data_IF_856058514328
#
_entry.id   IF_856058514328
#
_cell.length_a   1.000
_cell.length_b   1.000
_cell.length_c   1.000
_cell.angle_alpha   90.00
_cell.angle_beta   90.00
_cell.angle_gamma   90.00
#
_symmetry.space_group_name_H-M   'P 1'
#
loop_
_entity.id
_entity.type
_entity.pdbx_description
1 polymer ?
#
# COMPACT_ATOMS: atom_id res chain seq x y z
N UNK A 1 30.77 -3.97 -9.47
CA UNK A 1 29.67 -3.99 -9.47
C UNK A 1 28.66 -4.33 -10.03
N UNK A 2 27.76 -4.84 -9.48
CA UNK A 2 26.56 -6.30 -9.37
C UNK A 2 25.91 -4.98 -10.87
N UNK A 3 25.79 -5.95 -11.61
CA UNK A 3 25.05 -5.35 -12.93
C UNK A 3 23.18 -6.36 -12.56
N UNK A 4 22.43 -6.19 -12.69
CA UNK A 4 20.61 -6.95 -12.71
C UNK A 4 20.33 -6.83 -14.11
N UNK A 5 20.51 -7.91 -14.97
CA UNK A 5 19.80 -7.51 -16.58
C UNK A 5 20.24 -6.96 -17.34
N UNK A 6 19.79 -7.18 -18.54
CA UNK A 6 20.16 -6.75 -20.09
C UNK A 6 20.02 -5.40 -19.80
N UNK A 7 19.91 -4.29 -18.71
CA UNK A 7 19.51 -2.87 -18.86
C UNK A 7 20.47 -2.42 -17.95
N UNK A 8 21.53 -3.19 -17.53
CA UNK A 8 22.94 -2.74 -16.65
C UNK A 8 22.66 -1.75 -16.41
N UNK A 9 21.14 -2.16 -15.06
CA UNK A 9 21.64 -0.85 -13.99
C UNK A 9 22.18 -1.17 -13.05
N UNK A 10 23.29 -0.30 -12.24
CA UNK A 10 23.81 -0.90 -11.14
C UNK A 10 22.78 -0.80 -9.68
N UNK A 11 22.47 -1.69 -9.03
CA UNK A 11 21.51 -2.05 -7.48
C UNK A 11 21.88 -1.00 -6.86
N UNK A 12 23.44 -0.03 -6.97
CA UNK A 12 23.04 0.98 -5.66
C UNK A 12 22.15 1.95 -6.01
N UNK A 13 21.76 1.96 -7.63
CA UNK A 13 20.35 3.30 -7.65
C UNK A 13 18.81 2.96 -7.13
N UNK A 14 19.08 1.36 -6.72
CA UNK A 14 17.52 1.46 -5.99
C UNK A 14 17.64 1.37 -4.32
N UNK A 15 18.76 0.98 -4.16
CA UNK A 15 19.40 1.88 -2.87
C UNK A 15 19.34 2.98 -2.07
N UNK A 16 19.92 4.00 -2.98
CA UNK A 16 19.85 5.37 -3.17
C UNK A 16 18.58 5.90 -3.49
N UNK A 17 17.38 5.02 -4.06
CA UNK A 17 16.40 5.59 -4.76
C UNK A 17 15.40 5.26 -3.16
N UNK A 18 15.35 4.30 -2.27
CA UNK A 18 15.09 4.23 -1.27
C UNK A 18 15.35 4.99 0.08
N UNK A 19 16.85 4.94 -0.21
CA UNK A 19 17.32 5.89 1.16
C UNK A 19 16.79 7.59 0.84
N UNK A 20 16.71 7.86 0.01
CA UNK A 20 15.65 9.38 -0.15
C UNK A 20 14.65 8.53 0.00
N UNK A 21 14.11 7.73 -0.38
CA UNK A 21 12.37 8.15 0.22
C UNK A 21 12.26 7.92 1.59
N UNK A 22 12.70 7.71 2.26
CA UNK A 22 12.76 7.17 3.97
C UNK A 22 12.89 8.68 4.42
N UNK A 23 14.33 8.70 3.65
CA UNK A 23 15.02 10.08 4.18
C UNK A 23 13.93 11.37 3.60
N UNK A 24 13.44 11.99 3.08
CA UNK A 24 12.02 12.59 2.36
C UNK A 24 10.83 12.56 3.01
N UNK A 25 10.31 11.03 3.37
CA UNK A 25 9.62 10.98 4.32
C UNK A 25 9.37 11.41 5.52
N UNK A 26 10.57 11.13 5.67
CA UNK A 26 10.71 11.13 7.62
C UNK A 26 10.57 12.90 7.43
N UNK A 27 10.90 13.62 6.85
CA UNK A 27 11.92 14.85 7.29
C UNK A 27 10.50 15.71 6.63
N UNK A 28 9.80 15.70 5.67
CA UNK A 28 8.50 16.01 5.05
C UNK A 28 7.18 15.88 5.78
N UNK A 29 7.52 14.51 6.77
CA UNK A 29 6.31 14.90 7.79
C UNK A 29 6.21 15.84 8.94
N UNK A 30 7.79 15.79 9.13
CA UNK A 30 7.87 16.76 10.13
C UNK A 30 7.35 18.64 9.65
N UNK A 31 7.64 18.68 8.44
CA UNK A 31 7.78 20.21 7.80
C UNK A 31 5.95 20.09 7.83
N UNK A 32 5.40 18.65 7.24
CA UNK A 32 3.99 18.78 6.89
C UNK A 32 3.07 19.22 8.21
N UNK A 33 3.31 18.40 8.91
CA UNK A 33 2.63 18.60 10.73
C UNK A 33 2.38 20.08 11.09
N UNK A 34 3.43 20.83 10.90
CA UNK A 34 3.69 21.97 11.08
C UNK A 34 2.75 23.29 10.33
N UNK A 35 2.78 23.38 8.78
CA UNK A 35 1.95 23.58 7.60
C UNK A 35 0.55 23.27 8.02
N UNK A 36 0.14 21.67 7.81
CA UNK A 36 -0.97 21.20 7.18
C UNK A 36 -1.49 20.78 8.34
N UNK A 37 -0.94 20.37 9.62
CA UNK A 37 -1.31 19.99 10.99
C UNK A 37 -2.41 20.58 11.56
N UNK A 38 -2.95 21.63 10.88
CA UNK A 38 -3.77 22.83 11.68
C UNK A 38 -5.15 22.46 10.52
N UNK A 39 -5.41 21.68 9.40
CA UNK A 39 -6.64 21.18 8.37
C UNK A 39 -6.81 20.23 8.38
N UNK A 40 -5.69 19.22 8.69
CA UNK A 40 -5.75 17.96 8.48
C UNK A 40 -5.77 17.08 9.39
N UNK A 41 -7.16 16.94 10.42
CA UNK A 41 -7.13 16.50 11.80
C UNK A 41 -8.13 15.96 12.12
N UNK A 42 -7.85 14.41 12.62
CA UNK A 42 -8.49 13.53 13.22
C UNK A 42 -8.83 13.72 14.72
N UNK A 43 -10.28 14.08 15.23
CA UNK A 43 -10.51 14.35 16.43
C UNK A 43 -10.79 13.28 17.55
N UNK A 44 -11.13 12.67 18.65
CA UNK A 44 -11.32 11.61 19.35
C UNK A 44 -12.79 11.39 18.98
N UNK A 45 -13.41 10.50 18.94
CA UNK A 45 -14.73 10.11 18.90
C UNK A 45 -15.23 8.85 18.21
N UNK A 46 -16.33 8.73 18.20
CA UNK A 46 -16.90 7.56 17.84
C UNK A 46 -16.68 5.77 18.02
N UNK A 47 -15.70 4.88 17.31
CA UNK A 47 -14.85 3.70 17.22
C UNK A 47 -13.46 3.81 17.72
N UNK A 48 -12.65 5.67 17.60
CA UNK A 48 -11.28 5.58 17.79
C UNK A 48 -11.16 6.10 19.17
N UNK A 49 -10.16 5.83 19.54
CA UNK A 49 -9.54 5.51 21.60
C UNK A 49 -8.30 6.46 21.56
N UNK A 50 -8.15 7.36 20.91
CA UNK A 50 -7.18 8.08 21.16
C UNK A 50 -7.03 9.87 22.07
N UNK A 51 -6.32 9.94 22.61
CA UNK A 51 -6.39 11.23 23.28
C UNK A 51 -5.96 11.97 22.25
N UNK A 52 -7.13 13.63 21.95
CA UNK A 52 -5.92 14.31 21.56
C UNK A 52 -5.96 14.37 20.08
N UNK A 53 -6.24 15.75 19.35
CA UNK A 53 -6.46 16.06 17.66
C UNK A 53 -5.25 15.64 17.39
N UNK A 54 -5.50 14.76 16.19
CA UNK A 54 -3.91 14.01 15.43
C UNK A 54 -3.63 14.79 13.93
N UNK A 55 -2.94 14.98 13.42
CA UNK A 55 -2.68 15.53 11.99
C UNK A 55 -2.45 14.09 11.14
N UNK A 56 -3.37 14.33 10.24
CA UNK A 56 -3.47 13.21 8.86
C UNK A 56 -2.42 13.69 8.25
N UNK A 57 -1.53 13.86 8.14
CA UNK A 57 -0.79 13.72 7.26
C UNK A 57 0.48 12.69 6.65
N UNK A 58 0.02 11.89 7.43
CA UNK A 58 0.80 10.65 6.46
C UNK A 58 1.23 10.49 5.14
N UNK A 59 0.07 10.31 4.41
CA UNK A 59 -0.51 9.76 3.08
C UNK A 59 0.64 11.27 2.16
N UNK A 60 0.44 12.53 2.44
CA UNK A 60 1.30 13.87 2.54
C UNK A 60 2.54 13.37 2.45
N UNK A 61 3.08 12.66 2.78
CA UNK A 61 4.56 12.37 3.52
C UNK A 61 5.15 11.18 2.43
N UNK A 62 3.85 10.04 2.59
CA UNK A 62 4.59 8.91 1.63
C UNK A 62 4.50 9.28 0.06
N UNK A 63 3.65 10.01 -0.40
CA UNK A 63 3.65 10.49 -1.58
C UNK A 63 4.76 11.37 -2.12
N UNK A 64 4.81 11.95 -1.21
CA UNK A 64 6.03 13.40 -1.81
C UNK A 64 7.77 12.35 -1.52
N UNK A 65 7.28 11.77 -0.39
CA UNK A 65 9.24 10.79 -0.35
C UNK A 65 9.08 9.76 -1.62
N UNK A 66 7.74 8.73 -1.96
CA UNK A 66 7.94 8.27 -3.15
C UNK A 66 8.14 8.50 -4.79
N UNK A 67 7.59 9.82 -4.70
CA UNK A 67 7.60 10.85 -5.99
C UNK A 67 9.06 11.30 -5.98
N UNK A 68 8.85 11.49 -4.94
CA UNK A 68 10.99 12.44 -4.95
C UNK A 68 11.87 11.01 -5.76
N UNK A 69 11.54 10.17 -4.94
CA UNK A 69 12.65 8.92 -5.10
C UNK A 69 12.78 8.20 -6.62
N UNK A 70 11.54 8.42 -7.00
CA UNK A 70 11.05 8.04 -8.30
C UNK A 70 11.65 8.55 -9.30
N UNK A 71 10.92 9.98 -8.88
CA UNK A 71 12.21 11.03 -10.32
C UNK A 71 13.61 10.68 -9.95
N UNK A 72 13.94 10.67 -8.89
CA UNK A 72 15.66 10.62 -9.09
C UNK A 72 15.88 9.41 -9.52
N UNK A 73 15.22 8.32 -9.41
CA UNK A 73 15.66 7.26 -10.15
C UNK A 73 15.24 7.47 -11.86
N UNK A 74 14.66 8.34 -12.16
CA UNK A 74 14.17 8.23 -13.54
C UNK A 74 15.02 9.32 -14.38
N UNK A 75 15.90 10.16 -13.44
CA UNK A 75 16.90 11.14 -14.14
C UNK A 75 18.14 10.47 -14.44
N UNK A 76 18.29 9.49 -13.06
CA UNK A 76 19.93 8.48 -13.22
C UNK A 76 19.85 7.60 -14.02
N UNK A 77 18.83 6.61 -14.13
CA UNK A 77 18.69 5.60 -15.01
C UNK A 77 17.81 6.28 -16.24
N UNK A 78 18.35 6.15 -17.43
CA UNK A 78 17.61 6.07 -18.80
C UNK A 78 16.43 4.90 -19.28
N UNK A 79 15.33 5.58 -18.73
CA UNK A 79 14.07 5.31 -19.02
C UNK A 79 13.70 5.00 -20.29
N UNK A 80 13.40 3.42 -20.56
CA UNK A 80 13.01 3.55 -21.99
C UNK A 80 11.68 4.19 -22.17
N UNK A 81 10.70 4.75 -23.33
CA UNK A 81 9.92 5.27 -23.65
C UNK A 81 8.36 4.45 -22.93
N UNK A 82 8.63 3.06 -23.22
CA UNK A 82 7.98 1.75 -22.87
C UNK A 82 7.47 1.59 -21.63
N UNK A 83 8.68 2.26 -20.78
CA UNK A 83 8.43 2.00 -19.35
C UNK A 83 8.09 3.24 -18.84
N UNK A 84 8.32 4.62 -19.80
CA UNK A 84 7.85 5.66 -19.25
C UNK A 84 6.21 5.19 -18.99
N UNK A 85 5.32 5.25 -20.04
CA UNK A 85 3.71 4.92 -20.70
C UNK A 85 3.64 4.15 -19.59
N UNK A 86 4.30 2.63 -19.45
CA UNK A 86 3.56 2.01 -18.15
C UNK A 86 3.53 2.82 -16.88
N UNK A 87 4.50 3.51 -16.90
CA UNK A 87 4.67 3.97 -15.40
C UNK A 87 3.19 5.48 -15.44
N UNK A 88 2.51 5.94 -16.62
CA UNK A 88 1.78 6.97 -16.23
C UNK A 88 0.23 6.40 -16.02
N UNK A 89 0.00 5.08 -16.13
CA UNK A 89 -1.65 4.84 -15.75
C UNK A 89 -1.42 4.86 -14.38
N UNK A 90 -0.11 4.07 -14.06
CA UNK A 90 -0.18 4.22 -12.55
C UNK A 90 -0.05 5.05 -11.59
N UNK A 91 0.63 6.45 -12.20
CA UNK A 91 0.40 7.46 -11.52
C UNK A 91 -0.90 8.43 -11.39
N UNK A 92 -1.25 8.37 -12.23
CA UNK A 92 -2.73 8.66 -12.73
C UNK A 92 -3.88 7.71 -11.71
N UNK A 93 -3.64 6.57 -11.11
CA UNK A 93 -4.42 6.17 -10.43
C UNK A 93 -3.82 6.47 -8.57
N UNK A 94 -2.36 6.93 -8.63
CA UNK A 94 -1.73 6.79 -7.47
C UNK A 94 -2.62 8.63 -7.17
N UNK A 95 -2.77 9.33 -8.14
CA UNK A 95 -3.28 10.68 -8.23
C UNK A 95 -4.81 10.64 -7.85
N UNK A 96 -5.29 9.60 -8.22
CA UNK A 96 -7.32 9.44 -8.06
C UNK A 96 -7.05 9.08 -6.45
N UNK A 97 -6.36 7.96 -5.67
CA UNK A 97 -6.99 7.19 -4.93
C UNK A 97 -6.53 8.26 -3.81
N UNK A 98 -4.89 8.84 -3.86
CA UNK A 98 -4.72 10.19 -2.99
C UNK A 98 -5.45 11.00 -3.04
N UNK A 99 -6.23 11.65 -3.64
CA UNK A 99 -6.76 12.78 -3.54
C UNK A 99 -8.18 12.44 -3.20
N UNK A 100 -9.08 11.41 -3.43
CA UNK A 100 -10.02 11.60 -2.99
C UNK A 100 -9.95 10.63 -1.51
N UNK A 101 -8.74 10.38 -0.95
CA UNK A 101 -8.43 10.05 0.83
C UNK A 101 -8.00 10.92 0.83
N UNK A 102 -7.33 12.20 0.42
CA UNK A 102 -6.96 13.67 1.07
C UNK A 102 -8.68 14.32 1.51
N UNK A 103 -9.16 14.24 0.21
CA UNK A 103 -10.77 15.00 0.47
C UNK A 103 -12.14 14.20 1.66
N UNK A 104 -11.44 13.02 1.55
CA UNK A 104 -11.95 12.60 2.74
C UNK A 104 -11.81 12.74 4.12
N UNK A 105 -10.21 12.71 4.24
CA UNK A 105 -9.22 13.23 5.72
C UNK A 105 -9.60 15.14 5.89
N UNK A 106 -9.56 15.80 4.93
CA UNK A 106 -10.71 17.00 5.02
C UNK A 106 -11.89 17.15 5.58
N UNK A 107 -12.84 16.45 5.33
CA UNK A 107 -14.12 16.06 5.75
C UNK A 107 -14.44 15.21 6.67
N UNK A 108 -13.48 14.85 7.63
CA UNK A 108 -13.36 14.43 9.09
C UNK A 108 -14.26 15.13 9.89
N UNK A 109 -14.96 15.08 10.89
CA UNK A 109 -15.31 13.35 11.26
C UNK A 109 -16.63 12.58 10.35
N UNK A 110 -17.14 13.57 9.23
CA UNK A 110 -18.15 13.31 8.34
C UNK A 110 -18.16 11.97 7.66
N UNK A 111 -16.47 12.53 6.61
CA UNK A 111 -15.86 11.52 5.58
C UNK A 111 -16.92 11.66 4.38
N UNK A 112 -16.23 10.96 3.32
CA UNK A 112 -17.39 10.89 2.02
C UNK A 112 -18.33 9.91 2.32
N UNK A 113 -18.87 9.40 1.31
CA UNK A 113 -20.07 8.08 1.40
C UNK A 113 -19.29 7.09 0.47
N UNK A 114 -19.63 5.67 1.41
CA UNK A 114 -18.42 4.97 0.96
C UNK A 114 -19.05 4.56 -0.69
N UNK A 115 -20.09 5.04 -1.54
CA UNK A 115 -20.43 5.17 -2.60
C UNK A 115 -19.50 5.71 -3.44
N UNK A 116 -19.22 7.03 -3.28
CA UNK A 116 -18.25 7.77 -3.71
C UNK A 116 -16.90 7.54 -3.90
N UNK A 117 -16.14 7.13 -2.34
CA UNK A 117 -15.08 6.16 -2.53
C UNK A 117 -15.02 4.54 -3.18
N UNK A 118 -15.83 4.22 -3.51
CA UNK A 118 -16.08 2.95 -4.11
C UNK A 118 -15.55 3.43 -5.86
N UNK A 119 -16.54 4.36 -5.95
CA UNK A 119 -16.55 4.83 -7.75
C UNK A 119 -14.95 5.12 -8.04
N UNK A 120 -14.52 6.45 -7.00
CA UNK A 120 -12.80 6.36 -7.24
C UNK A 120 -11.85 5.82 -7.45
N UNK A 121 -12.23 4.41 -6.40
CA UNK A 121 -11.27 3.25 -6.43
C UNK A 121 -11.46 2.61 -7.87
N UNK A 122 -12.48 2.52 -8.47
CA UNK A 122 -13.11 1.70 -9.85
C UNK A 122 -12.05 2.64 -10.94
N UNK A 123 -12.10 4.22 -10.67
CA UNK A 123 -12.00 5.02 -11.43
C UNK A 123 -10.59 4.74 -11.59
N UNK A 124 -9.96 4.69 -10.50
CA UNK A 124 -8.30 4.27 -10.33
C UNK A 124 -7.79 3.16 -10.99
N UNK A 125 -8.50 1.91 -10.86
CA UNK A 125 -7.69 0.65 -11.22
C UNK A 125 -8.27 0.73 -12.72
N UNK A 126 -9.16 1.63 -13.61
CA UNK A 126 -9.58 1.64 -14.80
C UNK A 126 -7.89 1.99 -15.38
N UNK A 127 -7.83 3.29 -15.09
CA UNK A 127 -6.87 3.93 -15.54
C UNK A 127 -5.20 3.06 -15.58
N UNK A 128 -5.30 2.12 -14.82
CA UNK A 128 -4.50 1.03 -14.62
C UNK A 128 -4.48 -0.15 -15.75
N UNK A 129 -5.93 -0.20 -16.34
CA UNK A 129 -6.21 -1.29 -16.97
C UNK A 129 -6.05 -0.83 -18.31
N UNK A 130 -6.72 0.81 -18.75
CA UNK A 130 -6.37 1.34 -19.89
C UNK A 130 -4.70 0.68 -20.52
N UNK A 131 -3.51 0.88 -19.40
CA UNK A 131 -2.43 0.54 -19.72
C UNK A 131 -1.81 -1.20 -20.32
N UNK A 132 -3.13 -1.96 -19.59
CA UNK A 132 -2.61 -3.15 -20.14
C UNK A 132 -2.59 -3.87 -18.85
N UNK A 133 -2.25 -3.62 -17.82
CA UNK A 133 -1.78 -3.98 -16.22
C UNK A 133 -3.87 -4.49 -15.60
N UNK A 134 -3.49 -5.71 -15.50
CA UNK A 134 -4.37 -6.61 -15.00
C UNK A 134 -3.93 -8.28 -15.38
N UNK A 135 -4.56 -9.05 -14.67
CA UNK A 135 -4.28 -10.35 -14.33
C UNK A 135 -5.03 -11.32 -15.46
N UNK A 136 -4.00 -11.93 -16.05
CA UNK A 136 -4.38 -12.34 -17.52
C UNK A 136 -4.66 -14.12 -16.90
N UNK A 137 -5.45 -14.34 -16.18
CA UNK A 137 -5.77 -15.57 -15.85
C UNK A 137 -6.94 -16.72 -16.99
N UNK A 138 -8.15 -16.08 -17.16
CA UNK A 138 -9.38 -16.57 -17.68
C UNK A 138 -9.15 -16.30 -19.40
N UNK A 139 -9.45 -16.92 -20.20
CA UNK A 139 -9.98 -16.76 -21.70
C UNK A 139 -10.45 -15.38 -21.93
N UNK A 140 -11.29 -15.16 -21.04
CA UNK A 140 -12.08 -13.92 -21.41
C UNK A 140 -11.64 -12.66 -20.81
N UNK A 141 -11.34 -11.60 -21.69
CA UNK A 141 -10.58 -10.08 -21.20
C UNK A 141 -11.61 -9.80 -19.78
N UNK A 142 -12.88 -9.90 -20.36
CA UNK A 142 -13.77 -9.03 -18.86
C UNK A 142 -13.69 -10.33 -17.46
N UNK A 143 -13.49 -11.32 -17.50
CA UNK A 143 -13.33 -11.77 -16.60
C UNK A 143 -11.28 -11.50 -15.73
N UNK A 144 -11.04 -11.25 -16.49
CA UNK A 144 -9.88 -10.96 -16.17
C UNK A 144 -9.49 -9.34 -15.61
N UNK A 145 -10.27 -8.46 -16.14
CA UNK A 145 -10.88 -7.31 -15.83
C UNK A 145 -11.37 -7.29 -14.75
N UNK A 146 -13.03 -8.10 -14.57
CA UNK A 146 -13.61 -8.10 -13.41
C UNK A 146 -12.39 -8.46 -11.78
N UNK A 147 -12.29 -9.82 -12.17
CA UNK A 147 -11.31 -10.02 -11.18
C UNK A 147 -10.32 -8.97 -10.92
N UNK A 148 -9.53 -8.30 -11.60
CA UNK A 148 -7.97 -7.66 -10.96
C UNK A 148 -9.02 -6.40 -10.85
N UNK A 149 -10.18 -5.90 -11.29
CA UNK A 149 -10.98 -5.04 -10.36
C UNK A 149 -11.17 -5.40 -9.18
N UNK A 150 -11.82 -6.40 -8.21
CA UNK A 150 -11.95 -7.07 -7.24
C UNK A 150 -10.93 -6.85 -6.43
N UNK A 151 -9.67 -6.75 -7.38
CA UNK A 151 -8.32 -7.24 -6.99
C UNK A 151 -8.30 -6.04 -5.99
N UNK A 152 -8.18 -4.84 -6.59
CA UNK A 152 -7.59 -3.30 -6.65
C UNK A 152 -8.37 -2.75 -5.75
N UNK A 153 -9.78 -2.66 -5.78
CA UNK A 153 -10.96 -2.47 -5.03
C UNK A 153 -10.31 -2.91 -3.67
N UNK A 154 -10.28 -4.52 -2.99
CA UNK A 154 -10.36 -5.24 -2.13
C UNK A 154 -8.92 -4.76 -1.44
N UNK A 155 -7.64 -4.83 -2.12
CA UNK A 155 -6.53 -4.13 -1.23
C UNK A 155 -6.95 -2.73 -0.96
N UNK A 156 -6.71 -1.95 -1.76
CA UNK A 156 -7.02 -0.85 -1.31
C UNK A 156 -8.16 -0.80 -0.46
N UNK A 157 -8.97 -1.60 -0.07
CA UNK A 157 -9.89 -1.41 1.53
C UNK A 157 -8.89 -1.93 2.27
N UNK A 158 -8.87 -3.26 1.97
CA UNK A 158 -8.32 -4.03 2.85
C UNK A 158 -7.09 -3.31 4.10
N UNK A 159 -6.30 -2.34 2.96
CA UNK A 159 -5.33 -1.49 3.78
C UNK A 159 -5.58 -0.64 4.50
N UNK A 160 -7.12 0.27 4.22
CA UNK A 160 -7.40 1.31 4.77
C UNK A 160 -8.37 0.51 5.98
N UNK A 161 -8.93 -0.60 5.93
CA UNK A 161 -9.02 -1.10 6.96
C UNK A 161 -7.86 -1.44 8.10
N UNK A 162 -7.05 -2.19 7.68
CA UNK A 162 -5.70 -2.01 8.65
C UNK A 162 -5.28 -0.98 9.16
N UNK A 163 -5.80 0.28 8.89
CA UNK A 163 -4.97 1.38 9.42
C UNK A 163 -6.29 1.38 11.17
N UNK A 164 -6.02 0.93 11.71
CA UNK A 164 -7.03 1.10 12.70
C UNK A 164 -5.86 0.46 14.40
N UNK A 165 -4.79 0.28 13.76
CA UNK A 165 -3.72 0.25 15.03
C UNK A 165 -2.55 1.15 14.78
N UNK A 166 -1.59 2.00 15.28
CA UNK A 166 -0.29 2.58 14.89
C UNK A 166 0.51 1.13 14.45
N UNK A 167 1.50 1.90 13.52
CA UNK A 167 2.11 0.61 12.85
C UNK A 167 1.37 -0.56 12.10
N UNK A 168 0.58 -0.73 12.29
CA UNK A 168 -0.25 -2.39 11.35
C UNK A 168 -0.70 -1.98 10.14
N UNK A 169 -0.62 -0.75 9.56
CA UNK A 169 -1.02 -0.53 7.89
C UNK A 169 0.20 -0.66 7.69
N UNK A 170 1.62 0.10 8.26
CA UNK A 170 2.89 0.47 7.21
C UNK A 170 3.39 -0.57 7.23
N UNK A 171 3.47 -1.60 8.84
CA UNK A 171 4.23 -2.91 8.72
C UNK A 171 3.87 -3.91 7.64
N UNK A 172 2.69 -4.08 7.38
CA UNK A 172 2.60 -4.74 6.39
C UNK A 172 2.49 -4.65 5.07
N UNK A 173 2.60 -2.96 4.61
CA UNK A 173 3.18 -2.68 3.71
C UNK A 173 4.97 -2.93 3.65
N UNK A 174 5.32 -2.95 4.35
CA UNK A 174 6.76 -2.59 4.53
C UNK A 174 7.04 -4.12 3.74
N UNK A 175 6.82 -5.08 4.59
CA UNK A 175 7.03 -6.31 4.50
C UNK A 175 6.66 -6.83 2.76
N UNK A 176 5.49 -6.34 2.17
CA UNK A 176 4.49 -6.32 1.02
C UNK A 176 5.56 -5.87 -0.17
N UNK A 177 5.72 -4.64 0.09
CA UNK A 177 6.68 -3.83 -0.45
C UNK A 177 8.07 -4.17 -0.90
N UNK A 178 9.38 -4.67 0.23
CA UNK A 178 10.02 -5.24 0.06
C UNK A 178 10.09 -6.58 -0.49
N UNK A 179 9.37 -7.04 -0.29
CA UNK A 179 9.44 -8.68 -0.46
C UNK A 179 8.94 -8.47 -2.45
N UNK A 180 8.24 -7.70 -2.72
CA UNK A 180 7.57 -7.31 -4.12
C UNK A 180 8.84 -7.38 -4.79
N UNK A 181 9.58 -6.28 -4.70
CA UNK A 181 10.89 -5.51 -4.83
C UNK A 181 12.19 -6.73 -5.21
N UNK A 182 12.05 -7.82 -4.08
CA UNK A 182 13.02 -8.50 -3.78
C UNK A 182 13.07 -9.61 -5.17
N UNK A 183 11.39 -10.38 -5.05
CA UNK A 183 11.06 -11.25 -6.22
C UNK A 183 11.04 -10.56 -7.45
N UNK A 184 10.77 -9.37 -8.06
CA UNK A 184 10.93 -8.56 -9.02
C UNK A 184 11.95 -7.99 -9.52
N UNK A 185 13.24 -8.37 -8.37
CA UNK A 185 14.14 -7.72 -9.15
C UNK A 185 15.16 -7.61 -10.59
N UNK A 186 15.17 -9.00 -10.94
CA UNK A 186 15.08 -9.55 -11.99
C UNK A 186 14.64 -9.25 -12.71
N UNK A 187 13.05 -8.50 -12.85
CA UNK A 187 12.20 -8.46 -14.23
C UNK A 187 13.20 -6.93 -14.62
N UNK A 188 12.49 -6.74 -15.96
CA UNK A 188 12.75 -6.09 -16.95
C UNK A 188 12.15 -4.86 -16.59
N UNK A 189 11.28 -4.35 -15.46
CA UNK A 189 10.90 -3.11 -15.05
C UNK A 189 11.64 -2.12 -13.72
N UNK A 190 12.35 -1.54 -14.68
CA UNK A 190 13.18 -0.63 -13.32
C UNK A 190 12.84 0.37 -12.46
N UNK A 191 12.06 0.89 -12.76
CA UNK A 191 11.23 2.01 -12.36
C UNK A 191 9.65 1.27 -11.17
N UNK A 192 8.98 0.46 -12.09
CA UNK A 192 8.27 -0.43 -11.16
C UNK A 192 8.56 -1.37 -9.71
N UNK A 193 10.22 -1.71 -9.49
CA UNK A 193 11.25 -2.03 -8.49
C UNK A 193 11.76 -1.15 -7.99
N UNK A 194 11.68 0.15 -8.51
CA UNK A 194 12.44 1.52 -8.05
C UNK A 194 11.11 1.72 -6.59
N UNK A 195 9.55 1.89 -7.76
CA UNK A 195 8.18 2.01 -6.30
C UNK A 195 8.71 1.27 -5.77
N UNK A 196 8.13 -0.26 -5.81
CA UNK A 196 8.45 -1.10 -4.55
C UNK A 196 9.20 -1.15 -3.55
N UNK A 197 10.47 -0.64 -3.70
CA UNK A 197 11.31 -0.46 -3.14
C UNK A 197 11.41 1.35 -2.09
N UNK A 198 10.73 2.13 -2.72
CA UNK A 198 10.35 3.43 -2.30
C UNK A 198 9.23 3.37 -1.34
N UNK A 199 8.28 2.74 -1.39
CA UNK A 199 7.19 2.30 -0.79
C UNK A 199 7.49 1.78 0.72
N UNK A 200 8.05 0.83 0.53
CA UNK A 200 8.24 0.29 1.73
C UNK A 200 9.63 1.17 2.69
N UNK A 201 10.30 1.66 1.78
CA UNK A 201 10.99 2.73 2.60
C UNK A 201 10.15 3.82 3.06
N UNK A 202 9.71 4.65 2.37
CA UNK A 202 8.76 5.68 2.79
C UNK A 202 7.97 5.46 4.07
N UNK A 203 7.23 3.65 4.08
CA UNK A 203 6.47 3.48 5.13
C UNK A 203 7.34 3.57 6.05
N UNK A 204 9.03 2.96 6.26
CA UNK A 204 9.47 3.07 7.05
C UNK A 204 9.84 4.17 7.59
N UNK A 205 9.95 5.54 6.74
CA UNK A 205 10.26 6.63 7.21
C UNK A 205 9.12 7.20 8.14
N UNK A 206 7.99 6.82 7.66
CA UNK A 206 6.55 7.00 8.80
C UNK A 206 6.81 6.38 9.91
N UNK A 207 6.99 5.26 10.25
CA UNK A 207 6.69 4.63 11.86
C UNK A 207 6.86 5.56 12.47
N UNK A 208 8.12 6.26 12.51
CA UNK A 208 8.52 7.07 13.63
C UNK A 208 7.86 8.01 14.73
N UNK A 209 7.40 8.73 13.26
CA UNK A 209 5.90 9.84 13.76
C UNK A 209 4.95 9.32 14.31
N UNK A 210 4.57 7.95 13.65
CA UNK A 210 3.40 7.09 13.86
C UNK A 210 3.46 6.93 15.19
N UNK A 211 4.72 6.37 15.97
CA UNK A 211 4.39 5.80 17.33
C UNK A 211 4.96 7.14 18.31
N UNK A 212 5.33 8.40 17.56
CA UNK A 212 5.87 9.45 18.55
C UNK A 212 4.36 9.92 19.51
N UNK A 213 5.08 10.60 20.56
CA UNK A 213 4.34 11.08 21.61
C UNK A 213 4.08 12.53 21.53
N UNK A 214 5.18 13.39 20.65
CA UNK A 214 5.57 14.82 20.68
C UNK A 214 5.02 15.04 19.11
N UNK A 215 5.47 13.91 18.12
CA UNK A 215 5.24 14.25 16.61
C UNK A 215 4.60 13.27 16.23
N UNK A 216 3.83 13.08 16.52
CA UNK A 216 2.29 12.12 16.23
C UNK A 216 1.54 12.49 15.42
N UNK A 217 1.55 12.10 14.10
CA UNK A 217 0.63 11.65 12.91
C UNK A 217 0.22 10.51 12.67
N UNK A 218 -0.88 10.56 11.92
CA UNK A 218 -1.87 9.60 11.51
C UNK A 218 -1.59 9.12 9.97
N UNK A 219 -1.81 7.91 9.71
CA UNK A 219 -1.52 7.44 8.30
C UNK A 219 -2.66 8.37 7.39
N UNK A 220 -3.82 8.36 7.55
CA UNK A 220 -5.36 8.45 6.54
C UNK A 220 -5.81 7.68 6.10
N UNK A 221 -7.66 8.47 5.39
CA UNK A 221 -7.48 7.63 4.14
C UNK A 221 -6.16 7.77 3.18
N UNK A 222 -6.50 9.20 2.97
CA UNK A 222 -4.98 9.33 1.60
C UNK A 222 -4.07 8.05 1.76
N UNK A 223 -3.17 7.93 2.78
CA UNK A 223 -2.10 7.28 2.81
C UNK A 223 -2.76 5.95 3.07
N UNK A 224 -3.51 5.36 3.45
CA UNK A 224 -4.15 3.71 3.26
C UNK A 224 -4.51 3.50 2.19
N UNK A 225 -5.17 4.37 1.38
CA UNK A 225 -5.53 4.10 0.26
C UNK A 225 -4.44 4.06 -1.17
N UNK A 226 -3.56 4.93 -0.80
CA UNK A 226 -2.12 4.99 -1.41
C UNK A 226 -1.48 3.54 -1.70
N UNK A 227 -1.15 3.07 -0.60
CA UNK A 227 0.02 2.24 -0.06
C UNK A 227 -1.05 0.75 -0.51
N UNK A 228 -2.53 0.43 -0.10
CA UNK A 228 -3.21 -0.35 -1.36
C UNK A 228 -3.47 -0.41 -2.66
N UNK A 229 -3.28 1.06 -2.71
CA UNK A 229 -3.43 1.23 -4.35
C UNK A 229 -1.85 0.40 -4.56
N UNK A 230 -1.00 0.95 -4.40
CA UNK A 230 0.61 0.67 -5.18
C UNK A 230 1.16 -1.07 -5.10
N UNK A 231 0.31 -1.50 -3.55
CA UNK A 231 0.66 -2.69 -3.28
C UNK A 231 -0.07 -3.71 -4.09
N UNK A 232 -1.53 -3.32 -4.63
CA UNK A 232 -2.05 -3.71 -5.13
C UNK A 232 -2.07 -3.68 -6.87
N UNK A 233 -1.33 -2.84 -7.59
CA UNK A 233 -1.02 -2.67 -8.69
C UNK A 233 0.48 -2.78 -9.10
N UNK A 234 1.79 -2.74 -8.26
CA UNK A 234 2.65 -3.55 -7.98
C UNK A 234 2.61 -4.84 -8.38
N UNK A 235 1.80 -5.65 -7.61
CA UNK A 235 1.45 -7.11 -8.19
C UNK A 235 0.83 -7.41 -9.63
N UNK A 236 -0.59 -6.56 -10.24
CA UNK A 236 -0.73 -6.48 -11.62
C UNK A 236 0.90 -6.32 -12.11
N UNK A 237 1.38 -5.32 -12.23
CA UNK A 237 2.25 -4.53 -13.12
C UNK A 237 4.12 -5.84 -13.42
N UNK A 238 4.07 -6.65 -12.07
CA UNK A 238 5.14 -7.21 -12.00
C UNK A 238 5.38 -8.62 -12.57
N UNK A 239 5.71 -9.02 -13.39
CA UNK A 239 5.74 -10.41 -13.90
C UNK A 239 6.70 -11.30 -13.16
N UNK A 240 6.22 -11.87 -12.31
CA UNK A 240 6.80 -12.86 -11.44
C UNK A 240 7.11 -14.37 -11.92
N UNK A 241 6.38 -14.70 -13.10
CA UNK A 241 6.42 -15.76 -13.70
C UNK A 241 5.91 -15.85 -15.14
N UNK A 242 6.32 -16.86 -15.64
CA UNK A 242 5.65 -17.18 -17.18
C UNK A 242 4.15 -17.57 -17.12
N UNK A 243 3.73 -18.01 -15.64
CA UNK A 243 2.52 -18.64 -15.88
C UNK A 243 1.90 -17.72 -14.76
N UNK A 244 0.65 -17.85 -15.15
CA UNK A 244 -0.29 -16.60 -14.74
C UNK A 244 -0.75 -17.06 -13.49
N UNK A 245 -1.29 -18.38 -13.49
CA UNK A 245 -1.56 -18.85 -12.12
C UNK A 245 -0.35 -18.93 -10.83
N UNK A 246 0.74 -18.96 -11.04
CA UNK A 246 1.85 -18.75 -10.30
C UNK A 246 1.88 -17.04 -9.92
N UNK A 247 1.83 -16.54 -10.95
CA UNK A 247 2.01 -15.02 -9.96
C UNK A 247 1.28 -14.41 -9.42
N UNK A 248 -0.24 -15.03 -9.53
CA UNK A 248 -1.37 -14.87 -8.93
C UNK A 248 -1.21 -15.40 -7.50
N UNK A 249 -0.66 -17.03 -7.41
CA UNK A 249 -0.59 -17.39 -6.14
C UNK A 249 0.66 -16.66 -5.13
N UNK A 250 1.67 -16.14 -6.16
CA UNK A 250 2.45 -15.10 -5.45
C UNK A 250 1.96 -13.83 -4.84
N UNK A 251 1.38 -13.19 -5.54
CA UNK A 251 0.39 -11.86 -5.26
C UNK A 251 -0.61 -11.75 -4.33
N UNK A 252 -1.05 -12.92 -3.64
CA UNK A 252 -1.49 -13.43 -2.67
C UNK A 252 -1.18 -13.48 -1.55
N UNK A 253 0.34 -14.56 -1.70
CA UNK A 253 0.87 -15.14 -0.74
C UNK A 253 1.80 -13.67 0.12
N UNK A 254 1.65 -12.51 -1.23
CA UNK A 254 2.57 -11.52 -0.47
C UNK A 254 1.80 -10.51 0.32
N UNK A 255 0.07 -10.35 -0.28
CA UNK A 255 -0.73 -9.64 0.36
C UNK A 255 -1.63 -10.64 1.18
N UNK A 256 -1.41 -11.52 2.01
CA UNK A 256 -2.10 -12.87 2.60
C UNK A 256 -2.40 -12.17 3.01
N UNK A 257 -1.94 -11.42 4.51
CA UNK A 257 -2.25 -11.07 6.23
C UNK A 257 -3.68 -10.04 5.93
N UNK A 258 -3.39 -8.60 5.23
CA UNK A 258 -4.48 -7.72 5.14
C UNK A 258 -5.84 -8.69 4.42
N UNK A 259 -5.35 -9.78 3.13
CA UNK A 259 -6.92 -10.16 2.57
C UNK A 259 -7.31 -11.00 3.70
N UNK A 260 -6.56 -11.89 4.64
CA UNK A 260 -7.40 -12.67 5.43
C UNK A 260 -7.47 -11.68 6.82
N UNK A 261 -7.02 -10.44 6.99
CA UNK A 261 -8.08 -9.49 8.04
C UNK A 261 -9.08 -9.42 7.43
N UNK A 262 -9.48 -8.65 6.19
CA UNK A 262 -10.39 -8.50 5.64
C UNK A 262 -11.49 -9.10 5.29
N UNK A 263 -11.66 -10.24 4.71
CA UNK A 263 -12.00 -11.67 4.79
C UNK A 263 -12.83 -12.50 5.71
N UNK A 264 -11.87 -12.09 7.15
CA UNK A 264 -12.24 -12.15 8.69
C UNK A 264 -13.55 -11.68 8.59
N UNK A 265 -13.00 -9.96 8.65
CA UNK A 265 -14.39 -8.91 8.71
C UNK A 265 -15.70 -9.40 8.43
N UNK A 266 -15.30 -9.59 6.57
CA UNK A 266 -16.52 -9.51 6.23
C UNK A 266 -17.86 -10.84 6.74
N UNK A 267 -16.66 -12.18 6.71
CA UNK A 267 -17.55 -13.61 7.47
C UNK A 267 -18.08 -13.38 8.60
N UNK A 268 -17.27 -12.62 9.90
CA UNK A 268 -17.86 -12.34 10.83
C UNK A 268 -19.18 -11.35 11.02
N UNK A 269 -19.03 -10.06 10.19
CA UNK A 269 -20.09 -9.55 10.29
C UNK A 269 -21.51 -10.16 9.22
N UNK A 270 -21.25 -11.00 8.58
CA UNK A 270 -22.39 -11.69 7.61
C UNK A 270 -22.89 -12.82 8.51
N UNK A 271 -22.30 -13.05 9.24
CA UNK A 271 -22.73 -13.99 10.79
C UNK A 271 -23.43 -13.74 11.45
N UNK A 272 -23.09 -12.40 12.14
CA UNK A 272 -23.80 -11.25 12.50
C UNK A 272 -25.31 -10.66 12.34
N UNK A 273 -25.60 -10.93 10.71
CA UNK A 273 -26.58 -9.91 9.88
C UNK A 273 -26.23 -8.79 10.11
N UNK A 274 -24.63 -7.90 9.71
CA UNK A 274 -24.68 -6.63 9.82
C UNK A 274 -23.94 -6.58 8.42
N UNK A 275 -24.29 -4.87 8.07
CA UNK A 275 -24.06 -4.75 6.78
C UNK A 275 -21.88 -4.80 6.80
N UNK A 276 -21.42 -5.54 5.76
CA UNK A 276 -20.34 -5.80 5.97
C UNK A 276 -19.19 -4.10 5.64
N UNK A 277 -19.63 -3.51 4.90
CA UNK A 277 -19.37 -2.18 4.05
C UNK A 277 -19.59 -1.32 5.52
N UNK A 278 -20.00 -1.11 6.55
CA UNK A 278 -19.83 -0.57 7.26
C UNK A 278 -18.27 -0.72 8.34
N UNK A 279 -17.86 0.70 9.37
CA UNK A 279 -16.91 0.27 9.90
C UNK A 279 -16.93 -0.25 11.10
N UNK A 280 -16.18 -0.92 11.30
CA UNK A 280 -16.47 -2.64 12.56
C UNK A 280 -15.65 -2.70 13.35
N UNK A 281 -15.56 -3.00 14.57
CA UNK A 281 -14.53 -3.78 15.81
C UNK A 281 -13.92 -4.62 15.41
N UNK A 282 -14.32 -5.65 14.14
CA UNK A 282 -14.16 -7.02 13.93
C UNK A 282 -13.14 -7.68 13.65
N UNK A 283 -11.91 -6.44 13.48
CA UNK A 283 -11.00 -6.91 13.09
C UNK A 283 -10.43 -7.68 13.90
N UNK A 284 -8.85 -8.81 13.57
CA UNK A 284 -8.25 -9.54 14.19
C UNK A 284 -7.29 -8.65 15.31
N UNK A 285 -6.77 -7.58 15.02
CA UNK A 285 -6.19 -7.24 15.86
C UNK A 285 -6.59 -6.04 16.75
N UNK A 286 -8.42 -5.59 16.56
CA UNK A 286 -8.98 -5.24 17.84
C UNK A 286 -9.19 -6.30 18.70
N UNK A 287 -9.58 -7.15 18.33
CA UNK A 287 -10.06 -8.68 18.92
C UNK A 287 -9.04 -9.05 19.86
N UNK A 288 -7.79 -8.71 19.38
CA UNK A 288 -6.50 -9.53 20.29
C UNK A 288 -6.34 -8.09 21.15
N UNK A 289 -6.39 -7.24 20.76
CA UNK A 289 -6.63 -6.07 22.09
C UNK A 289 -6.87 -6.02 23.20
N UNK A 290 -8.50 -6.73 22.57
CA UNK A 290 -9.51 -6.91 23.65
C UNK A 290 -9.72 -8.03 24.47
N UNK A 291 -8.61 -9.07 24.04
CA UNK A 291 -7.86 -9.88 25.00
C UNK A 291 -6.69 -9.81 25.01
N UNK A 292 -6.39 -8.63 25.53
CA UNK A 292 -5.36 -8.42 26.63
C UNK A 292 -3.96 -7.90 26.21
N UNK A 293 -3.97 -8.43 24.28
CA UNK A 293 -2.46 -8.41 23.71
C UNK A 293 -2.32 -6.70 23.77
N UNK A 294 -0.55 -6.72 23.97
CA UNK A 294 -0.15 -5.92 24.38
C UNK A 294 0.09 -5.08 22.62
N UNK A 295 0.01 -3.94 22.12
CA UNK A 295 0.46 -3.31 20.70
C UNK A 295 1.58 -4.25 20.16
N UNK A 296 2.71 -4.25 21.14
CA UNK A 296 4.10 -4.64 20.14
C UNK A 296 3.63 -6.54 19.90
N UNK A 297 2.97 -7.35 20.70
CA UNK A 297 2.91 -8.18 20.50
C UNK A 297 1.57 -8.36 19.30
N UNK A 298 0.21 -7.87 19.44
CA UNK A 298 -0.01 -7.70 17.92
C UNK A 298 0.50 -7.58 16.63
N UNK A 299 1.52 -5.96 16.82
CA UNK A 299 2.54 -5.94 15.61
C UNK A 299 3.60 -7.62 15.07
N UNK A 300 4.29 -7.72 16.51
CA UNK A 300 4.90 -8.81 16.31
C UNK A 300 4.03 -10.35 15.45
N UNK A 301 3.33 -10.35 15.84
CA UNK A 301 2.25 -11.47 15.30
C UNK A 301 2.33 -11.14 13.76
N UNK A 302 1.53 -10.25 13.48
CA UNK A 302 1.38 -9.93 11.84
C UNK A 302 2.55 -9.44 11.29
N UNK A 303 3.77 -9.03 11.60
CA UNK A 303 4.82 -9.09 11.07
C UNK A 303 5.58 -10.13 10.86
N UNK A 304 5.40 -10.93 11.71
CA UNK A 304 5.81 -12.49 11.54
C UNK A 304 5.21 -13.46 10.34
N UNK A 305 3.95 -13.30 10.61
CA UNK A 305 2.73 -13.93 9.65
C UNK A 305 2.72 -13.61 8.23
N UNK A 306 3.24 -12.12 8.30
CA UNK A 306 3.37 -11.58 7.08
C UNK A 306 5.03 -12.04 6.09
N UNK A 307 5.80 -11.88 6.90
CA UNK A 307 7.10 -12.16 6.57
C UNK A 307 6.92 -13.68 6.30
N UNK A 308 6.57 -15.17 7.02
CA UNK A 308 6.57 -16.20 6.96
C UNK A 308 5.69 -16.60 5.55
N UNK A 309 4.67 -15.67 5.18
CA UNK A 309 3.87 -15.47 4.17
C UNK A 309 4.56 -15.72 2.65
N UNK A 310 5.46 -14.15 3.08
CA UNK A 310 6.05 -13.45 2.24
C UNK A 310 7.22 -14.66 1.69
N UNK A 311 7.97 -15.35 2.85
CA UNK A 311 9.34 -16.26 2.09
C UNK A 311 8.44 -17.37 1.78
N UNK A 312 7.13 -17.77 2.25
CA UNK A 312 6.65 -18.96 1.28
C UNK A 312 6.94 -18.57 -0.52
N UNK A 313 6.03 -17.12 -0.87
CA UNK A 313 5.68 -16.34 -1.91
C UNK A 313 7.43 -16.44 -2.99
N UNK A 314 8.48 -15.86 -1.91
CA UNK A 314 9.97 -16.04 -2.74
C UNK A 314 10.02 -17.31 -2.93
N UNK A 315 10.35 -18.51 -2.03
CA UNK A 315 10.50 -19.85 -2.90
C UNK A 315 9.75 -20.39 -3.80
N UNK A 316 8.20 -20.08 -3.68
CA UNK A 316 7.28 -19.96 -5.32
C UNK A 316 7.89 -19.77 -6.12
N UNK A 317 8.54 -18.28 -5.95
CA UNK A 317 8.99 -17.70 -7.14
C UNK A 317 10.09 -18.46 -7.66
N UNK A 318 11.25 -19.14 -7.09
CA UNK A 318 12.19 -19.32 -7.47
C UNK A 318 12.04 -21.26 -8.54
N UNK A 319 11.25 -21.73 -8.15
CA UNK A 319 10.48 -22.94 -8.67
C UNK A 319 10.29 -22.57 -10.26
N UNK A 320 10.97 -23.45 -10.50
CA UNK A 320 10.91 -22.70 -12.52
C UNK A 320 9.67 -23.65 -13.24
#
# INVERSE_FOLDING_TARGET
>A
MLYINELNMPIIYYYISGGISFCFTYFLLYVYRLWFGRFLLDSPGGLKRHNGIIPLVGGCGLLSGIGISVIFFMLVCHISYKELNSIIGLLCGVCIVFIIGLVDDLKKPKGLSVSIKLLFQIISAICLFCNGFFFNIFQSVHWNLLFSLLWMVGLINAFNLMDIIDGLCSSQAIVSSISIFIIAISSESGCLNCMALALGMACLGFIPHNFSNRHKCFLGDSGSYLIGYLVGALCLCINYSESSFKTICISFLVVAIPIVDITFVIIVRMIQGKNPLTGSRDHIALRLKDAGWSLSKILLYFTISSIISNIIAFALSLII
#
